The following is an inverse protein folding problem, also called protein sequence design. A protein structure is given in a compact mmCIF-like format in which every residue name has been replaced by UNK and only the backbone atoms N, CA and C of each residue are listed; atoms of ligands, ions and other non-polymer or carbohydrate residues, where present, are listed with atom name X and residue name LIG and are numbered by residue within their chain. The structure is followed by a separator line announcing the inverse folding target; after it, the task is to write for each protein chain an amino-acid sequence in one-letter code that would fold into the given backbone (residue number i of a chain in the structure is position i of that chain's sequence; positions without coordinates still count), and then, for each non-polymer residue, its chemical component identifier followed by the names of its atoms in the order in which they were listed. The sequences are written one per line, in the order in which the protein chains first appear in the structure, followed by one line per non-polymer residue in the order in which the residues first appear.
data_IF_933959336019
#
_entry.id   IF_933959336019
#
_cell.length_a   1.000
_cell.length_b   1.000
_cell.length_c   1.000
_cell.angle_alpha   90.00
_cell.angle_beta   90.00
_cell.angle_gamma   90.00
#
_symmetry.space_group_name_H-M   'P 1'
#
loop_
_entity.id
_entity.type
_entity.pdbx_description
1 polymer ?
#
# COMPACT_ATOMS: atom_id res chain seq x y z
N UNK A 1 14.85 4.38 24.07
CA UNK A 1 13.52 5.05 23.96
C UNK A 1 12.60 3.54 23.66
N UNK A 2 11.54 3.15 24.57
CA UNK A 2 11.01 2.49 24.09
C UNK A 2 10.29 2.96 22.95
N UNK A 3 10.23 2.43 21.52
CA UNK A 3 9.77 2.30 20.45
C UNK A 3 8.03 2.13 20.20
N UNK A 4 7.45 2.75 21.15
CA UNK A 4 6.16 2.26 21.16
C UNK A 4 5.06 2.22 20.41
N UNK A 5 5.49 3.03 19.35
CA UNK A 5 4.50 3.15 18.49
C UNK A 5 4.83 2.17 17.33
N UNK A 6 5.91 0.95 16.98
CA UNK A 6 5.88 -0.11 16.31
C UNK A 6 6.06 -0.92 16.53
N UNK A 7 4.67 -1.57 17.92
CA UNK A 7 4.75 -2.62 17.98
C UNK A 7 4.09 -4.24 17.10
N UNK A 8 3.12 -3.31 15.81
CA UNK A 8 2.79 -4.04 14.72
C UNK A 8 3.99 -4.88 13.91
N UNK A 9 4.82 -4.40 13.84
CA UNK A 9 6.73 -4.85 13.36
C UNK A 9 7.51 -5.71 14.03
N UNK A 10 7.46 -6.12 15.54
CA UNK A 10 7.79 -5.90 16.60
C UNK A 10 7.11 -7.55 17.05
N UNK A 11 5.46 -7.22 16.36
CA UNK A 11 5.05 -8.76 16.21
C UNK A 11 5.65 -9.41 15.04
N UNK A 12 5.46 -8.78 14.23
CA UNK A 12 6.23 -9.57 13.04
C UNK A 12 7.78 -10.11 13.39
N UNK A 13 8.89 -9.16 13.53
CA UNK A 13 9.69 -10.06 13.87
C UNK A 13 9.62 -11.55 14.86
N UNK A 14 9.01 -10.84 16.18
CA UNK A 14 8.81 -11.75 16.73
C UNK A 14 8.00 -13.68 16.63
N UNK A 15 7.30 -13.49 15.51
CA UNK A 15 6.20 -14.54 15.16
C UNK A 15 6.64 -14.96 13.96
N UNK A 16 7.04 -13.81 12.79
CA UNK A 16 7.43 -14.46 11.60
C UNK A 16 8.98 -14.13 11.49
N UNK A 17 10.04 -13.92 12.23
CA UNK A 17 11.60 -13.48 11.90
C UNK A 17 11.90 -12.65 11.14
N UNK A 18 11.02 -11.75 10.66
CA UNK A 18 11.20 -10.44 9.65
C UNK A 18 10.99 -9.41 9.93
N UNK A 19 11.55 -8.22 9.77
CA UNK A 19 11.21 -6.73 10.05
C UNK A 19 10.07 -6.51 8.48
N UNK A 20 8.94 -6.26 8.46
CA UNK A 20 8.11 -5.42 7.84
C UNK A 20 8.53 -3.76 7.46
N UNK A 21 8.93 -3.67 6.22
CA UNK A 21 9.73 -1.90 6.38
C UNK A 21 8.47 -1.02 6.28
N UNK A 22 7.09 -1.55 6.12
CA UNK A 22 6.13 -0.84 6.03
C UNK A 22 5.78 -0.30 7.53
N UNK A 23 5.17 1.10 7.67
CA UNK A 23 4.82 1.38 9.17
C UNK A 23 3.97 0.41 10.10
N UNK A 24 3.97 0.22 11.38
CA UNK A 24 2.76 -0.73 12.00
C UNK A 24 1.37 -0.15 11.80
N UNK A 25 1.18 1.31 11.45
CA UNK A 25 -0.14 1.58 11.28
C UNK A 25 -0.63 1.53 10.03
N UNK A 26 0.22 1.48 8.87
CA UNK A 26 -0.55 0.53 7.56
C UNK A 26 -0.53 -0.64 7.40
N UNK A 27 0.81 -1.29 7.63
CA UNK A 27 0.59 -2.79 8.31
C UNK A 27 -0.46 -3.29 9.26
N UNK A 28 -0.90 -2.99 9.86
CA UNK A 28 -2.10 -3.11 10.65
C UNK A 28 -3.14 -3.58 9.85
N UNK A 29 -3.07 -3.10 8.50
CA UNK A 29 -4.60 -3.03 7.81
C UNK A 29 -4.39 -3.94 6.78
N UNK A 30 -2.72 -4.41 6.33
CA UNK A 30 -2.89 -5.82 4.98
C UNK A 30 -2.95 -6.79 5.83
N UNK A 31 -3.41 -6.61 7.12
CA UNK A 31 -3.72 -8.29 7.21
C UNK A 31 -5.05 -8.56 8.27
N UNK A 32 -5.01 -9.51 8.79
CA UNK A 32 -6.22 -9.75 9.61
C UNK A 32 -6.30 -9.95 10.80
N UNK A 33 -4.46 -9.62 12.04
CA UNK A 33 -4.26 -10.71 13.11
C UNK A 33 -4.43 -8.76 13.93
N UNK A 34 -4.50 -7.94 13.28
CA UNK A 34 -4.60 -6.89 14.57
C UNK A 34 -5.82 -5.94 14.54
N UNK A 35 -6.52 -5.33 13.62
CA UNK A 35 -7.78 -5.09 13.38
C UNK A 35 -9.19 -6.00 13.62
N UNK A 36 -9.46 -6.15 14.68
CA UNK A 36 -10.77 -7.31 15.13
C UNK A 36 -11.67 -6.95 15.86
N UNK A 37 -13.14 -6.81 15.06
CA UNK A 37 -13.88 -6.50 16.26
C UNK A 37 -14.32 -7.27 17.37
N UNK A 38 -14.23 -8.56 17.37
CA UNK A 38 -14.33 -9.67 18.41
C UNK A 38 -12.52 -9.03 19.60
N UNK A 39 -11.99 -8.89 19.14
CA UNK A 39 -10.24 -8.42 19.68
C UNK A 39 -10.28 -6.86 19.92
N UNK A 40 -11.26 -6.10 20.26
CA UNK A 40 -10.89 -4.71 20.66
C UNK A 40 -10.15 -4.31 21.19
N UNK A 41 -9.35 -4.82 22.64
CA UNK A 41 -8.26 -4.36 22.63
C UNK A 41 -6.74 -4.62 22.11
N UNK A 42 -7.07 -4.85 21.08
CA UNK A 42 -5.65 -5.17 19.95
C UNK A 42 -5.33 -3.97 19.56
N UNK A 43 -6.22 -2.96 19.48
CA UNK A 43 -5.99 -1.63 18.86
C UNK A 43 -5.36 -1.07 20.00
N UNK A 44 -5.49 -1.10 21.21
CA UNK A 44 -5.24 -0.40 22.31
C UNK A 44 -3.15 -0.93 22.63
N UNK A 45 -3.65 -2.29 22.39
CA UNK A 45 -2.47 -3.22 22.92
C UNK A 45 -1.25 -2.59 21.46
N UNK A 46 -1.54 -2.72 20.81
CA UNK A 46 -0.92 -2.40 19.52
C UNK A 46 -0.45 -0.77 18.72
N UNK A 47 -1.23 -0.06 19.51
CA UNK A 47 -1.70 1.15 19.33
C UNK A 47 -1.87 1.47 18.37
N UNK A 48 -3.10 1.08 17.31
CA UNK A 48 -2.84 1.01 16.25
C UNK A 48 -4.69 2.34 15.80
N UNK A 49 -3.59 3.90 14.87
CA UNK A 49 -4.38 4.59 14.74
C UNK A 49 -5.31 4.53 13.67
N UNK A 50 -6.80 4.02 13.93
CA UNK A 50 -7.76 4.43 13.15
C UNK A 50 -8.04 4.81 12.05
N UNK A 51 -8.20 6.28 12.99
CA UNK A 51 -8.63 7.31 12.39
C UNK A 51 -6.97 8.61 11.54
N UNK A 52 -5.76 7.84 10.83
CA UNK A 52 -5.02 8.60 10.88
C UNK A 52 -4.74 8.89 9.26
N UNK A 53 -5.29 8.94 8.85
CA UNK A 53 -5.27 8.78 7.23
C UNK A 53 -6.13 10.14 6.76
N UNK A 54 -7.68 10.19 7.51
CA UNK A 54 -8.43 11.31 7.58
C UNK A 54 -7.89 12.59 8.36
N UNK A 55 -6.94 12.50 9.45
CA UNK A 55 -6.46 13.26 10.52
C UNK A 55 -5.15 14.02 9.23
N UNK A 56 -4.77 13.05 8.79
CA UNK A 56 -3.03 13.70 7.70
C UNK A 56 -4.31 14.29 6.86
N UNK A 57 -4.95 14.03 6.33
CA UNK A 57 -5.73 14.85 4.89
C UNK A 57 -5.86 16.44 5.54
N UNK A 58 -7.23 16.40 6.53
CA UNK A 58 -7.29 17.23 7.24
C UNK A 58 -6.03 18.26 7.41
N UNK A 59 -5.06 18.36 7.83
CA UNK A 59 -3.95 18.36 8.45
C UNK A 59 -2.72 19.13 7.21
N UNK A 60 -2.86 17.96 6.16
CA UNK A 60 -2.20 18.67 4.81
C UNK A 60 -2.90 19.59 4.10
N UNK A 61 -4.37 19.81 3.62
CA UNK A 61 -5.00 20.85 3.47
C UNK A 61 -4.76 21.93 3.97
N UNK A 62 -5.27 22.30 5.06
CA UNK A 62 -4.56 23.39 6.53
C UNK A 62 -3.51 23.67 6.00
N UNK A 63 -2.85 22.94 6.02
CA UNK A 63 -1.01 23.01 5.63
C UNK A 63 -0.98 24.04 4.17
N UNK A 64 -1.27 23.42 3.56
CA UNK A 64 -1.22 23.88 1.90
C UNK A 64 -2.01 25.20 1.56
N UNK A 65 -3.43 25.44 2.35
CA UNK A 65 -3.86 26.53 2.36
C UNK A 65 -3.20 27.89 3.19
N UNK A 66 -2.40 27.34 4.57
CA UNK A 66 -1.57 28.47 5.30
C UNK A 66 -0.55 28.64 4.52
N UNK A 67 0.14 27.84 3.38
CA UNK A 67 1.62 28.15 2.88
C UNK A 67 1.31 29.17 1.83
N UNK A 68 0.18 28.34 1.14
CA UNK A 68 -0.80 29.31 -0.52
C UNK A 68 0.38 30.49 -0.40
N UNK A 69 0.04 31.39 0.53
CA UNK A 69 0.49 32.71 0.41
C UNK A 69 2.03 33.10 0.69
N UNK A 70 2.44 32.21 1.16
CA UNK A 70 4.15 32.61 0.88
C UNK A 70 4.43 31.94 -0.22
N UNK A 71 3.89 30.94 -1.04
CA UNK A 71 4.58 30.43 -2.28
C UNK A 71 4.37 31.87 -3.02
N UNK A 72 2.88 32.20 -3.21
CA UNK A 72 2.30 32.95 -4.17
C UNK A 72 3.37 34.63 -4.08
N UNK A 73 3.70 34.46 -3.09
CA UNK A 73 4.47 36.42 -2.50
C UNK A 73 6.24 36.01 -3.41
N UNK A 74 6.56 34.70 -3.53
CA UNK A 74 7.78 34.38 -4.62
C UNK A 74 9.41 34.25 -3.92
N UNK A 75 8.75 34.59 -2.28
CA UNK A 75 9.88 33.89 -1.16
C UNK A 75 9.94 32.25 -0.82
N UNK A 76 10.20 31.82 -1.91
CA UNK A 76 10.44 30.31 -1.83
C UNK A 76 11.84 30.19 -1.70
N UNK A 77 12.24 29.31 -1.09
CA UNK A 77 13.26 28.74 -1.55
C UNK A 77 13.38 27.44 -0.66
N UNK A 78 14.15 26.38 -1.89
CA UNK A 78 14.04 24.80 -1.67
C UNK A 78 15.62 24.54 -1.61
N UNK A 79 15.40 23.48 -1.04
CA UNK A 79 16.40 21.79 -0.84
C UNK A 79 15.74 20.19 -1.55
N UNK A 80 16.92 19.85 -1.88
CA UNK A 80 16.24 18.30 -2.58
C UNK A 80 15.79 17.64 -1.37
N UNK A 81 15.29 16.92 -0.93
CA UNK A 81 14.44 15.97 -0.04
C UNK A 81 15.19 14.68 0.06
N UNK A 82 14.25 14.05 0.76
CA UNK A 82 15.23 12.25 0.61
C UNK A 82 14.36 11.56 -0.17
N UNK A 83 13.11 12.12 -1.34
CA UNK A 83 12.28 11.37 -1.92
C UNK A 83 12.93 11.61 -3.15
N UNK A 84 12.30 10.09 -3.81
CA UNK A 84 13.17 9.55 -4.66
C UNK A 84 13.26 10.25 -6.07
N UNK A 85 11.78 10.85 -5.93
CA UNK A 85 11.52 11.33 -7.69
C UNK A 85 12.59 12.17 -8.49
N UNK A 86 13.20 12.94 -7.47
CA UNK A 86 14.46 13.87 -7.61
C UNK A 86 15.62 13.13 -8.25
N UNK A 87 15.62 11.93 -7.66
CA UNK A 87 16.59 11.41 -8.18
C UNK A 87 16.80 10.39 -8.87
N UNK A 88 15.43 10.25 -9.10
CA UNK A 88 15.25 9.10 -10.33
C UNK A 88 15.52 9.75 -11.75
N UNK A 89 14.97 11.42 -11.97
CA UNK A 89 15.23 12.01 -12.59
C UNK A 89 16.58 12.61 -13.41
N UNK A 90 17.32 12.66 -12.04
CA UNK A 90 19.13 12.93 -12.00
C UNK A 90 19.55 11.80 -12.50
N UNK A 91 19.40 10.81 -12.20
CA UNK A 91 20.12 9.61 -12.55
C UNK A 91 19.66 9.27 -13.72
N UNK A 92 18.54 9.59 -14.50
CA UNK A 92 17.86 8.82 -15.56
C UNK A 92 19.23 9.80 -16.94
N UNK A 93 18.54 11.53 -16.48
CA UNK A 93 19.50 12.25 -17.63
C UNK A 93 21.11 12.27 -17.23
N UNK A 94 21.41 11.90 -16.44
CA UNK A 94 23.07 12.54 -15.92
C UNK A 94 23.69 10.80 -16.31
N UNK A 95 22.96 9.77 -16.09
CA UNK A 95 23.48 8.58 -16.46
C UNK A 95 24.62 7.99 -15.05
N UNK A 96 24.32 9.10 -13.58
CA UNK A 96 24.90 8.35 -12.58
C UNK A 96 23.75 7.68 -11.56
N UNK A 97 24.14 6.33 -11.40
CA UNK A 97 23.24 5.22 -11.32
C UNK A 97 22.84 5.65 -9.86
N UNK A 98 21.11 5.28 -9.67
CA UNK A 98 21.41 5.65 -8.27
C UNK A 98 19.77 4.17 -7.79
N UNK A 99 20.11 3.88 -5.91
CA UNK A 99 19.41 2.75 -5.67
C UNK A 99 18.12 3.08 -5.25
N UNK A 100 16.72 2.62 -5.54
CA UNK A 100 15.83 2.58 -4.36
C UNK A 100 14.91 1.59 -4.33
N UNK A 101 14.10 1.70 -3.47
CA UNK A 101 13.10 0.58 -3.06
C UNK A 101 12.16 1.04 -4.23
N UNK A 102 11.80 0.65 -5.82
CA UNK A 102 10.75 0.47 -6.49
C UNK A 102 9.83 -0.57 -6.52
N UNK A 103 8.29 -0.31 -6.80
CA UNK A 103 7.74 -0.99 -7.79
C UNK A 103 7.62 -1.48 -9.17
N UNK A 104 7.70 -2.40 -9.41
CA UNK A 104 7.99 -2.72 -11.02
C UNK A 104 6.86 -4.26 -11.06
N UNK A 105 6.97 -4.72 -12.74
CA UNK A 105 5.97 -5.63 -12.61
C UNK A 105 7.43 -7.03 -12.46
N UNK A 106 6.67 -7.79 -11.79
CA UNK A 106 7.47 -8.74 -11.62
C UNK A 106 7.40 -9.74 -12.80
N UNK A 107 8.77 -9.75 -13.25
CA UNK A 107 9.23 -10.57 -14.78
C UNK A 107 10.14 -11.88 -14.33
N UNK A 108 10.01 -11.94 -12.50
CA UNK A 108 10.46 -13.42 -12.58
C UNK A 108 11.47 -12.54 -11.47
N UNK A 109 11.36 -11.64 -10.72
CA UNK A 109 12.08 -11.00 -9.86
C UNK A 109 11.86 -11.42 -8.08
N UNK A 110 10.94 -12.13 -7.78
CA UNK A 110 10.43 -13.01 -6.78
C UNK A 110 9.80 -14.25 -7.24
N UNK A 111 10.44 -15.34 -7.36
CA UNK A 111 9.84 -16.43 -7.74
C UNK A 111 9.05 -17.26 -7.43
N UNK A 112 8.61 -16.71 -6.17
CA UNK A 112 7.01 -17.36 -5.79
C UNK A 112 5.96 -16.63 -5.39
N UNK A 113 6.03 -15.41 -6.09
CA UNK A 113 4.77 -14.69 -6.74
C UNK A 113 4.47 -14.33 -8.00
N UNK A 114 3.06 -14.30 -8.62
CA UNK A 114 2.58 -14.17 -9.90
C UNK A 114 3.28 -13.07 -10.68
N UNK A 115 3.86 -13.09 -11.99
CA UNK A 115 4.11 -12.51 -13.05
C UNK A 115 3.80 -10.89 -13.27
N UNK A 116 2.30 -11.32 -13.18
CA UNK A 116 1.14 -10.57 -13.03
C UNK A 116 0.90 -9.09 -12.13
N UNK A 117 1.90 -9.99 -10.96
CA UNK A 117 2.23 -8.46 -9.76
C UNK A 117 3.16 -7.54 -9.81
N UNK A 118 2.71 -6.37 -9.55
CA UNK A 118 3.73 -5.69 -9.19
C UNK A 118 4.39 -5.83 -7.39
N UNK A 119 5.75 -5.49 -7.97
CA UNK A 119 6.20 -5.93 -6.57
C UNK A 119 7.29 -4.92 -6.28
N UNK A 120 7.68 -4.54 -4.87
CA UNK A 120 8.66 -3.65 -4.48
C UNK A 120 9.58 -4.38 -4.49
N UNK A 121 11.11 -4.18 -5.38
CA UNK A 121 11.89 -4.88 -4.90
C UNK A 121 12.85 -3.33 -5.12
N UNK A 122 14.35 -4.10 -4.65
CA UNK A 122 15.68 -2.87 -5.19
C UNK A 122 15.44 -2.71 -6.33
N UNK A 123 15.68 -1.87 -6.60
CA UNK A 123 15.84 -1.16 -8.11
C UNK A 123 17.25 -0.29 -8.29
N UNK A 124 17.87 -0.44 -9.42
CA UNK A 124 19.16 0.33 -10.08
C UNK A 124 18.36 1.24 -11.05
N UNK A 125 18.51 2.60 -10.78
CA UNK A 125 18.19 3.33 -12.43
C UNK A 125 18.77 4.10 -12.47
N UNK A 126 19.52 4.51 -14.15
CA UNK A 126 20.52 5.25 -14.66
C UNK A 126 19.56 5.18 -16.13
N UNK A 127 20.39 6.13 -16.97
CA UNK A 127 20.14 6.33 -18.88
C UNK A 127 18.89 4.91 -18.99
N UNK A 128 18.92 4.00 -18.49
CA UNK A 128 18.35 2.95 -19.16
C UNK A 128 17.28 2.64 -18.35
N UNK A 129 16.92 3.04 -17.25
CA UNK A 129 15.67 3.51 -16.62
C UNK A 129 15.67 2.86 -15.10
N UNK A 130 14.48 2.19 -14.96
CA UNK A 130 14.30 1.86 -13.43
C UNK A 130 14.33 -0.15 -14.09
N UNK A 131 15.74 -0.17 -13.14
CA UNK A 131 15.69 -1.97 -13.54
C UNK A 131 15.56 -2.97 -12.12
N UNK A 132 14.59 -3.73 -12.10
CA UNK A 132 14.34 -4.26 -11.11
C UNK A 132 15.27 -5.54 -10.78
N UNK A 133 15.77 -5.63 -9.38
CA UNK A 133 17.27 -6.31 -9.22
C UNK A 133 16.15 -7.73 -8.52
N UNK A 134 16.99 -8.81 -9.75
CA UNK A 134 16.17 -10.08 -8.74
C UNK A 134 16.82 -10.57 -7.24
N UNK A 135 15.32 -10.79 -6.71
CA UNK A 135 15.44 -10.95 -4.95
C UNK A 135 15.37 -12.55 -4.52
N UNK A 136 14.84 -13.69 -5.41
CA UNK A 136 14.54 -14.93 -5.35
C UNK A 136 13.33 -14.64 -4.76
N UNK A 137 13.00 -16.20 -3.87
CA UNK A 137 12.05 -16.54 -3.22
C UNK A 137 11.74 -15.91 -2.23
N UNK A 138 10.82 -15.77 -1.78
CA UNK A 138 9.98 -15.37 -0.26
C UNK A 138 9.98 -15.83 0.67
N UNK A 139 10.28 -16.31 2.24
CA UNK A 139 9.89 -17.34 3.05
C UNK A 139 8.59 -17.62 2.58
N UNK A 140 8.01 -18.89 2.66
CA UNK A 140 6.74 -19.40 2.54
C UNK A 140 5.15 -18.46 3.09
N UNK A 141 5.55 -18.39 4.33
CA UNK A 141 4.75 -17.80 5.23
C UNK A 141 4.43 -16.01 4.63
N UNK A 142 5.60 -15.75 4.15
CA UNK A 142 5.89 -13.84 3.61
C UNK A 142 5.15 -14.35 2.52
N UNK A 143 5.33 -14.53 1.86
CA UNK A 143 4.90 -14.83 0.18
C UNK A 143 3.33 -15.62 0.41
N UNK A 144 2.94 -16.02 1.39
CA UNK A 144 1.64 -16.27 1.68
C UNK A 144 0.97 -15.38 1.95
N UNK A 145 1.40 -14.04 2.57
CA UNK A 145 0.88 -12.91 3.31
C UNK A 145 0.57 -11.56 2.05
N UNK A 146 1.70 -11.94 1.31
CA UNK A 146 1.39 -11.19 -0.07
C UNK A 146 0.88 -11.21 -1.02
N UNK A 147 0.59 -12.87 -1.13
CA UNK A 147 -0.45 -13.27 -1.93
C UNK A 147 -1.98 -12.85 -1.72
N UNK A 148 -2.25 -13.02 -0.61
CA UNK A 148 -3.34 -12.34 -0.19
C UNK A 148 -3.89 -10.93 -0.78
N UNK A 149 -2.97 -10.60 -0.67
CA UNK A 149 -2.87 -8.87 -1.12
C UNK A 149 -3.05 -9.08 -2.41
N UNK A 150 -2.57 -9.51 -3.43
CA UNK A 150 -2.01 -9.72 -4.51
C UNK A 150 -2.87 -10.03 -5.13
N UNK A 151 -3.90 -11.55 -4.52
CA UNK A 151 -4.98 -11.27 -5.61
C UNK A 151 -6.19 -10.11 -5.34
N UNK A 152 -6.30 -9.38 -4.39
CA UNK A 152 -7.56 -8.78 -4.40
C UNK A 152 -6.74 -7.62 -5.61
N UNK A 153 -5.87 -7.03 -5.82
CA UNK A 153 -4.56 -6.02 -6.68
C UNK A 153 -5.55 -6.48 -8.07
N UNK A 154 -4.86 -7.98 -8.31
CA UNK A 154 -5.56 -8.65 -9.17
C UNK A 154 -6.84 -8.63 -9.90
N UNK A 155 -8.00 -9.01 -9.23
CA UNK A 155 -9.19 -9.09 -9.44
C UNK A 155 -9.72 -7.47 -9.38
N UNK A 156 -8.88 -6.51 -8.89
CA UNK A 156 -9.82 -5.13 -9.06
C UNK A 156 -9.27 -4.66 -10.41
N UNK A 157 -8.15 -4.97 -10.56
CA UNK A 157 -7.74 -4.86 -12.65
C UNK A 157 -8.55 -5.67 -13.52
N UNK A 158 -8.92 -6.96 -13.15
CA UNK A 158 -9.94 -7.42 -13.97
C UNK A 158 -11.27 -6.70 -13.93
N UNK A 159 -11.46 -6.36 -12.78
CA UNK A 159 -13.16 -5.64 -12.51
C UNK A 159 -12.94 -4.14 -13.77
N UNK A 160 -11.98 -3.61 -13.76
CA UNK A 160 -11.81 -2.28 -14.28
C UNK A 160 -11.90 -2.61 -15.85
N UNK A 161 -10.82 -3.85 -15.98
CA UNK A 161 -10.83 -4.31 -17.38
C UNK A 161 -12.35 -4.70 -18.13
N UNK A 162 -12.41 -5.29 -17.31
CA UNK A 162 -14.15 -6.35 -17.80
C UNK A 162 -15.13 -5.69 -17.69
N UNK A 163 -14.84 -4.48 -17.07
CA UNK A 163 -16.23 -4.03 -16.40
C UNK A 163 -17.05 -5.28 -15.53
N UNK A 164 -16.78 -5.74 -15.01
CA UNK A 164 -18.08 -6.97 -14.72
C UNK A 164 -17.95 -6.69 -12.86
N UNK A 165 -19.50 -5.94 -11.94
CA UNK A 165 -19.30 -6.19 -10.83
C UNK A 165 -19.07 -7.02 -10.30
N UNK A 166 -19.22 -8.29 -10.39
CA UNK A 166 -18.59 -9.53 -9.84
C UNK A 166 -16.95 -9.56 -9.29
N UNK A 167 -16.27 -8.49 -10.17
CA UNK A 167 -14.69 -9.07 -9.90
C UNK A 167 -14.62 -8.26 -8.57
N UNK A 168 -15.16 -7.41 -8.89
CA UNK A 168 -15.24 -5.87 -7.32
C UNK A 168 -15.45 -6.86 -6.38
N UNK A 169 -16.27 -7.57 -5.76
CA UNK A 169 -16.82 -8.62 -4.85
C UNK A 169 -15.40 -9.62 -4.55
N UNK A 170 -15.65 -10.23 -5.54
CA UNK A 170 -14.32 -11.33 -5.22
C UNK A 170 -12.70 -10.21 -4.83
N UNK A 171 -12.56 -9.72 -5.32
CA UNK A 171 -11.67 -8.52 -4.60
C UNK A 171 -12.17 -8.85 -3.44
N UNK A 172 -12.63 -7.96 -2.64
CA UNK A 172 -13.20 -7.68 -1.37
C UNK A 172 -13.31 -9.07 -0.27
N UNK A 173 -13.56 -10.14 -1.10
CA UNK A 173 -14.22 -11.29 -1.14
C UNK A 173 -13.13 -11.97 -0.45
N UNK A 174 -11.42 -11.49 -1.25
CA UNK A 174 -10.28 -12.18 -1.22
C UNK A 174 -9.62 -11.28 0.11
N UNK A 175 -10.23 -10.10 0.29
CA UNK A 175 -9.09 -8.91 1.24
C UNK A 175 -8.87 -9.55 2.48
N UNK A 176 -7.94 -10.19 3.72
CA UNK A 176 -7.71 -10.68 4.62
C UNK A 176 -8.54 -9.92 5.74
N UNK A 177 -8.61 -8.36 5.54
CA UNK A 177 -9.68 -7.79 6.40
C UNK A 177 -10.79 -8.13 6.47
N UNK A 178 -11.37 -7.38 5.21
CA UNK A 178 -12.92 -7.62 4.89
C UNK A 178 -13.41 -9.09 5.07
N UNK A 179 -12.65 -10.14 4.47
CA UNK A 179 -13.19 -11.39 4.46
C UNK A 179 -13.44 -12.19 6.09
N UNK A 180 -12.07 -11.69 7.23
CA UNK A 180 -12.12 -11.99 8.29
C UNK A 180 -13.37 -10.86 9.59
N UNK A 181 -14.00 -10.09 9.37
CA UNK A 181 -15.29 -9.21 9.52
C UNK A 181 -16.64 -9.75 9.07
N UNK A 182 -16.13 -9.80 7.97
CA UNK A 182 -17.74 -9.61 7.25
C UNK A 182 -18.67 -10.74 6.68
N UNK A 183 -19.57 -11.29 6.65
CA UNK A 183 -20.67 -12.27 5.93
C UNK A 183 -20.12 -11.97 4.28
N UNK A 184 -20.77 -12.84 3.78
CA UNK A 184 -20.25 -12.99 2.38
C UNK A 184 -21.65 -11.69 1.86
N UNK A 185 -22.88 -11.89 2.38
CA UNK A 185 -23.68 -11.41 1.76
C UNK A 185 -23.41 -9.21 2.28
N UNK A 186 -22.81 -9.43 3.65
CA UNK A 186 -22.31 -8.20 3.79
C UNK A 186 -21.34 -7.42 3.24
N UNK A 187 -20.73 -8.02 2.34
CA UNK A 187 -19.53 -7.89 1.82
C UNK A 187 -20.28 -7.27 0.31
N UNK A 188 -20.99 -7.98 -0.53
CA UNK A 188 -21.91 -7.54 -1.82
C UNK A 188 -22.19 -6.22 -1.55
N UNK A 189 -23.67 -6.11 -0.12
CA UNK A 189 -24.27 -4.92 0.61
C UNK A 189 -22.81 -3.88 0.33
N UNK A 190 -21.97 -3.68 1.28
CA UNK A 190 -20.95 -2.87 1.11
C UNK A 190 -20.04 -2.49 0.18
N UNK A 191 -20.02 -3.87 -0.73
CA UNK A 191 -19.77 -2.59 -2.34
C UNK A 191 -20.48 -2.38 -3.02
N UNK A 192 -21.90 -2.58 -2.90
CA UNK A 192 -22.61 -1.96 -4.04
C UNK A 192 -23.44 -0.70 -3.03
N UNK A 193 -22.88 -0.41 -1.99
CA UNK A 193 -23.36 0.60 -1.27
C UNK A 193 -21.68 1.84 -1.35
N UNK A 194 -20.93 0.85 -1.78
CA UNK A 194 -19.59 2.12 -2.00
C UNK A 194 -19.53 2.01 -3.49
N UNK A 195 -20.37 1.23 -4.36
CA UNK A 195 -20.24 2.21 -5.78
C UNK A 195 -21.48 3.01 -6.19
N UNK A 196 -22.35 2.61 -5.59
CA UNK A 196 -23.17 4.23 -5.52
C UNK A 196 -23.01 4.97 -4.57
N UNK A 197 -22.20 5.20 -3.92
CA UNK A 197 -21.99 6.16 -3.72
C UNK A 197 -20.94 7.28 -4.42
N UNK A 198 -19.92 6.28 -4.77
CA UNK A 198 -18.79 6.85 -5.76
C UNK A 198 -19.80 7.53 -6.90
N UNK A 199 -20.49 6.75 -7.88
CA UNK A 199 -21.27 7.41 -8.71
C UNK A 199 -20.38 7.15 -10.12
N UNK A 200 -20.43 8.74 -10.23
CA UNK A 200 -19.98 8.78 -11.79
C UNK A 200 -17.89 8.68 -11.88
N UNK A 201 -17.42 8.68 -10.50
CA UNK A 201 -16.05 8.31 -10.10
C UNK A 201 -15.69 7.40 -10.43
N UNK A 202 -16.62 6.06 -10.93
CA UNK A 202 -16.41 4.90 -11.28
C UNK A 202 -17.35 4.31 -12.56
N UNK A 203 -16.14 3.74 -13.67
CA UNK A 203 -16.81 3.66 -14.84
C UNK A 203 -18.32 2.89 -14.46
N UNK A 204 -19.07 2.66 -15.18
CA UNK A 204 -20.24 1.68 -15.09
C UNK A 204 -19.87 0.53 -15.39
N UNK A 205 -19.93 -0.21 -14.25
CA UNK A 205 -20.27 -2.02 -14.31
C UNK A 205 -21.47 -2.40 -14.48
N UNK A 206 -21.29 -3.38 -14.81
CA UNK A 206 -22.56 -4.57 -15.41
C UNK A 206 -22.39 -5.68 -14.47
#
# INVERSE_FOLDING_TARGET
ESKSWDLVRYEYIRRFGYYCTESSEHNAEYNNFFIKSRYPELIERYRIPLDEYPRRCENQIAGWKAAREQYVSGNVTHNRTHEYASYIMDAIMTDKPYKIGGNVLNTGLIDNLPREACVEVPCLVNRAGVQGCYFGSLPPQLAAMNMTNINVQLLTIEAAVTKKREHIYHAAMLDPHTSSELSIDDIVSLCDDLIEAHGSWLPEYH
#
